data_IF_616859358216
#
_entry.id   IF_616859358216
#
_cell.length_a   1.000
_cell.length_b   1.000
_cell.length_c   1.000
_cell.angle_alpha   90.00
_cell.angle_beta   90.00
_cell.angle_gamma   90.00
#
_symmetry.space_group_name_H-M   'P 1'
#
loop_
_entity.id
_entity.type
_entity.pdbx_description
1 polymer ?
#
# COMPACT_ATOMS: atom_id res chain seq x y z
N UNK A 1 9.91 1.70 -11.36
CA UNK A 1 8.82 2.98 -12.11
C UNK A 1 8.37 3.57 -10.85
N UNK A 2 8.34 4.61 -10.87
CA UNK A 2 7.50 5.78 -10.02
C UNK A 2 6.45 5.61 -9.61
N UNK A 3 5.84 6.46 -8.76
CA UNK A 3 4.60 6.53 -8.76
C UNK A 3 4.41 7.49 -7.84
N UNK A 4 4.58 8.80 -8.48
CA UNK A 4 4.48 10.31 -8.12
C UNK A 4 3.17 10.50 -7.25
N UNK A 5 3.14 11.33 -6.12
CA UNK A 5 2.09 12.06 -5.94
C UNK A 5 2.67 13.44 -5.83
N UNK A 6 2.27 14.21 -6.26
CA UNK A 6 2.04 15.29 -5.68
C UNK A 6 0.81 16.55 -6.28
N UNK A 7 1.12 17.99 -6.09
CA UNK A 7 -0.14 18.86 -6.15
C UNK A 7 0.11 19.16 -7.56
N UNK A 8 -0.47 18.93 -8.69
CA UNK A 8 -0.33 19.22 -10.16
C UNK A 8 -2.10 20.34 -10.33
N UNK A 9 -1.76 20.57 -11.34
CA UNK A 9 -3.24 21.22 -11.77
C UNK A 9 -4.49 20.74 -11.59
N UNK A 10 -4.67 19.27 -12.18
CA UNK A 10 -5.47 18.46 -11.91
C UNK A 10 -5.92 18.37 -10.24
N UNK A 11 -4.94 18.26 -9.84
CA UNK A 11 -5.30 17.80 -7.96
C UNK A 11 -5.57 19.02 -7.32
N UNK A 12 -5.43 20.12 -7.58
CA UNK A 12 -5.77 21.42 -6.89
C UNK A 12 -6.54 21.73 -6.37
N UNK A 13 -7.91 21.37 -6.68
CA UNK A 13 -8.84 21.53 -6.20
C UNK A 13 -9.92 20.52 -5.21
N UNK A 14 -9.08 19.44 -5.34
CA UNK A 14 -9.77 18.40 -4.17
C UNK A 14 -9.58 18.51 -3.12
N UNK A 15 -10.47 18.61 -2.50
CA UNK A 15 -10.71 19.02 -1.10
C UNK A 15 -10.14 17.94 -0.31
N UNK A 16 -9.54 17.04 -0.39
CA UNK A 16 -8.66 16.15 0.41
C UNK A 16 -7.38 17.18 1.07
N UNK A 17 -7.09 16.60 1.73
CA UNK A 17 -5.44 17.16 2.51
C UNK A 17 -5.44 15.66 2.21
N UNK A 18 -3.90 15.23 0.44
CA UNK A 18 -3.88 14.33 0.89
C UNK A 18 -2.48 14.12 1.39
N UNK A 19 -2.29 13.29 2.25
CA UNK A 19 -1.61 13.04 3.60
C UNK A 19 -0.09 13.05 3.21
N UNK A 20 0.33 13.70 2.18
CA UNK A 20 1.62 13.96 1.67
C UNK A 20 1.65 14.94 0.83
N UNK A 21 2.16 16.07 1.82
CA UNK A 21 2.23 17.14 0.61
C UNK A 21 3.37 17.43 0.17
N UNK A 22 3.82 17.04 -1.31
CA UNK A 22 5.05 17.12 -2.12
C UNK A 22 4.55 18.24 -3.38
N UNK A 23 6.03 18.83 -3.04
CA UNK A 23 5.48 19.95 -4.90
C UNK A 23 6.63 18.87 -6.17
N UNK A 24 5.63 19.04 -7.15
CA UNK A 24 6.04 18.13 -8.19
C UNK A 24 7.92 17.96 -8.08
N UNK A 25 8.38 19.55 -8.04
CA UNK A 25 10.04 18.87 -7.66
C UNK A 25 10.35 18.02 -6.67
N UNK A 26 9.52 17.81 -5.74
CA UNK A 26 10.24 16.81 -5.07
C UNK A 26 10.28 15.21 -5.62
N UNK A 27 9.96 15.07 -6.51
CA UNK A 27 10.18 14.18 -7.46
C UNK A 27 11.56 14.10 -8.14
N UNK A 28 11.47 15.08 -9.05
CA UNK A 28 12.57 15.00 -9.76
C UNK A 28 14.43 14.29 -9.44
N UNK A 29 14.51 14.63 -8.16
CA UNK A 29 15.70 13.92 -7.50
C UNK A 29 15.49 12.31 -7.30
N UNK A 30 14.68 11.34 -7.29
CA UNK A 30 14.44 10.51 -7.39
C UNK A 30 14.64 9.74 -8.91
N UNK A 31 14.14 10.71 -9.80
CA UNK A 31 13.98 10.29 -11.37
C UNK A 31 15.21 10.39 -11.55
N UNK A 32 16.39 11.54 -11.32
CA UNK A 32 17.91 11.66 -11.43
C UNK A 32 18.40 10.38 -11.12
N UNK A 33 18.27 10.06 -9.66
CA UNK A 33 18.95 8.96 -9.12
C UNK A 33 18.49 7.51 -10.01
N UNK A 34 17.70 7.29 -10.44
CA UNK A 34 17.47 5.97 -11.41
C UNK A 34 18.03 6.03 -12.62
N UNK A 35 18.06 6.96 -12.64
CA UNK A 35 18.69 7.46 -13.98
C UNK A 35 20.00 7.17 -14.14
N UNK A 36 20.67 6.98 -13.15
CA UNK A 36 22.45 7.34 -13.16
C UNK A 36 22.89 5.47 -13.18
N UNK A 37 24.22 5.84 -13.16
CA UNK A 37 25.09 4.67 -13.23
C UNK A 37 24.94 3.86 -11.59
N UNK A 38 24.84 4.51 -10.58
CA UNK A 38 24.25 3.84 -9.08
C UNK A 38 23.15 3.32 -8.69
N UNK A 39 22.35 3.63 -9.41
CA UNK A 39 21.41 2.95 -9.80
C UNK A 39 20.76 1.24 -10.11
N UNK A 40 22.07 0.65 -11.20
CA UNK A 40 21.99 -0.19 -11.93
C UNK A 40 21.28 -1.25 -11.29
N UNK A 41 21.66 -1.95 -9.99
CA UNK A 41 21.21 -2.80 -9.22
C UNK A 41 19.32 -2.81 -8.93
N UNK A 42 19.21 -2.26 -9.09
CA UNK A 42 17.73 -1.58 -9.05
C UNK A 42 16.73 -2.20 -10.27
N UNK A 43 15.99 -3.03 -9.87
CA UNK A 43 15.35 -3.23 -11.21
C UNK A 43 13.64 -4.01 -10.93
N UNK A 44 12.97 -3.97 -11.24
CA UNK A 44 11.42 -4.35 -10.87
C UNK A 44 10.27 -3.65 -9.85
N UNK A 45 11.19 -2.84 -9.16
CA UNK A 45 10.94 -2.13 -7.83
C UNK A 45 9.75 -0.72 -8.20
N UNK A 46 8.68 -0.88 -7.61
CA UNK A 46 7.96 0.63 -7.44
C UNK A 46 7.97 1.46 -6.34
N UNK A 47 8.54 2.80 -7.02
CA UNK A 47 8.44 3.36 -5.67
C UNK A 47 7.94 4.60 -5.53
N UNK A 48 7.12 4.91 -4.46
CA UNK A 48 6.43 6.33 -4.30
C UNK A 48 7.42 7.59 -3.80
N UNK A 49 7.12 8.59 -4.34
CA UNK A 49 8.22 10.11 -3.99
C UNK A 49 7.34 10.84 -3.51
N UNK A 50 6.90 11.34 -2.67
CA UNK A 50 6.13 12.45 -2.01
C UNK A 50 6.87 13.63 -1.14
N UNK A 51 7.34 14.57 -0.98
CA UNK A 51 7.69 15.36 -0.33
C UNK A 51 9.32 15.01 0.03
N UNK A 52 9.22 14.86 1.40
CA UNK A 52 10.22 14.26 1.79
C UNK A 52 10.37 12.76 1.81
N UNK A 53 9.18 12.05 1.51
CA UNK A 53 9.01 10.49 2.07
C UNK A 53 9.43 9.92 0.76
N UNK A 54 10.39 8.93 0.00
CA UNK A 54 10.80 7.91 -0.33
C UNK A 54 9.81 6.40 0.04
N UNK A 55 9.33 5.73 -0.86
CA UNK A 55 8.69 4.37 -0.08
C UNK A 55 8.69 3.45 -1.46
N UNK A 56 9.29 2.65 -0.54
CA UNK A 56 9.50 1.27 -1.67
C UNK A 56 7.99 0.37 -1.51
N UNK A 57 7.54 -0.01 -2.71
CA UNK A 57 5.88 -1.16 -2.67
C UNK A 57 6.51 -2.24 -3.01
N UNK A 58 5.90 -3.75 -2.33
CA UNK A 58 6.12 -4.36 -2.34
C UNK A 58 5.55 -5.06 -3.61
N UNK A 59 6.22 -6.17 -4.54
CA UNK A 59 5.60 -6.71 -5.52
C UNK A 59 4.35 -7.54 -5.04
N UNK A 60 3.15 -7.58 -5.42
CA UNK A 60 2.16 -8.50 -5.10
C UNK A 60 2.80 -9.56 -5.28
N UNK A 61 2.85 -11.07 -4.29
CA UNK A 61 2.88 -12.14 -4.64
C UNK A 61 1.75 -13.29 -4.06
N UNK A 62 1.54 -14.00 -5.11
CA UNK A 62 -0.20 -14.83 -4.73
C UNK A 62 0.70 -16.00 -3.76
N UNK A 63 -0.52 -15.80 -2.41
CA UNK A 63 -0.35 -16.51 -1.24
C UNK A 63 -0.97 -17.80 -1.34
N UNK A 64 -2.05 -17.60 -1.42
CA UNK A 64 -3.51 -18.59 -1.77
C UNK A 64 -3.78 -18.93 -3.14
N UNK A 65 -4.10 -19.77 -3.70
CA UNK A 65 -4.87 -19.80 -5.19
C UNK A 65 -5.99 -21.17 -4.85
N UNK A 66 -7.17 -20.83 -5.46
CA UNK A 66 -7.90 -22.23 -5.52
C UNK A 66 -8.51 -21.93 -6.97
N UNK A 67 -8.56 -23.46 -7.53
CA UNK A 67 -9.32 -23.94 -8.86
C UNK A 67 -10.21 -24.62 -9.15
N UNK A 68 -10.84 -24.53 -9.74
CA UNK A 68 -12.19 -25.38 -10.40
C UNK A 68 -12.47 -26.00 -11.71
N UNK A 69 -12.47 -26.91 -11.89
CA UNK A 69 -13.13 -27.42 -13.14
C UNK A 69 -13.82 -27.05 -14.11
N UNK A 70 -15.11 -26.46 -13.79
CA UNK A 70 -15.81 -25.44 -13.96
C UNK A 70 -15.85 -24.23 -13.89
N UNK A 71 -16.66 -23.33 -14.76
CA UNK A 71 -16.58 -21.85 -14.75
C UNK A 71 -17.07 -21.56 -13.59
N UNK A 72 -16.35 -20.44 -12.92
CA UNK A 72 -16.84 -19.80 -11.61
C UNK A 72 -18.02 -19.12 -11.74
N UNK A 73 -18.80 -19.06 -10.74
CA UNK A 73 -19.84 -18.61 -10.22
C UNK A 73 -20.14 -17.10 -9.13
N UNK A 74 -20.83 -16.91 -9.00
CA UNK A 74 -20.62 -16.38 -7.74
C UNK A 74 -21.06 -16.84 -6.42
N UNK A 75 -22.38 -18.07 -6.65
CA UNK A 75 -22.63 -18.96 -5.25
C UNK A 75 -21.15 -19.76 -5.19
N UNK A 76 -20.38 -20.62 -6.11
CA UNK A 76 -19.59 -21.15 -5.90
C UNK A 76 -17.99 -20.60 -5.64
N UNK A 77 -18.30 -19.29 -5.90
CA UNK A 77 -17.04 -18.46 -4.62
C UNK A 77 -16.96 -18.40 -3.81
N UNK A 78 -18.40 -17.83 -3.44
CA UNK A 78 -19.04 -17.58 -2.20
C UNK A 78 -18.80 -18.84 -0.98
N UNK A 79 -19.34 -19.96 -1.77
CA UNK A 79 -19.23 -21.29 -1.05
C UNK A 79 -17.63 -21.51 -0.83
N UNK A 80 -17.05 -21.29 -1.55
CA UNK A 80 -15.50 -21.79 -1.37
C UNK A 80 -14.24 -21.14 -0.86
N UNK A 81 -14.27 -19.71 -1.43
CA UNK A 81 -13.46 -18.81 -1.01
C UNK A 81 -13.18 -18.62 0.50
N UNK A 82 -14.03 -18.68 1.64
CA UNK A 82 -13.76 -19.13 3.03
C UNK A 82 -12.88 -20.22 3.65
N UNK A 83 -13.50 -20.88 2.65
CA UNK A 83 -12.43 -22.01 3.52
C UNK A 83 -11.13 -22.41 2.72
N UNK A 84 -11.09 -21.87 1.88
CA UNK A 84 -9.48 -22.05 0.75
C UNK A 84 -8.88 -21.09 0.56
N UNK A 85 -9.23 -20.17 -0.27
CA UNK A 85 -7.92 -18.40 -0.33
C UNK A 85 -8.36 -17.51 0.72
N UNK A 86 -9.16 -17.69 1.49
CA UNK A 86 -9.74 -16.63 2.80
C UNK A 86 -8.75 -15.20 2.55
N UNK A 87 -9.12 -14.39 3.40
CA UNK A 87 -8.65 -13.00 3.21
C UNK A 87 -7.25 -12.97 4.09
N UNK A 88 -6.43 -12.00 3.74
CA UNK A 88 -5.73 -11.63 4.12
C UNK A 88 -5.76 -10.69 5.57
N UNK A 89 -5.27 -11.34 6.73
CA UNK A 89 -5.21 -10.34 8.05
C UNK A 89 -4.50 -8.97 7.47
N UNK A 90 -4.75 -7.98 7.47
CA UNK A 90 -4.02 -6.93 7.75
C UNK A 90 -3.07 -6.67 9.00
N UNK A 91 -1.44 -6.85 9.21
CA UNK A 91 -1.11 -6.74 10.17
C UNK A 91 -1.40 -5.16 10.75
N UNK A 92 -1.59 -4.47 10.31
CA UNK A 92 -2.30 -2.84 11.00
C UNK A 92 -3.65 -3.02 11.61
N UNK A 93 -3.96 -3.80 11.61
CA UNK A 93 -5.62 -4.54 12.50
C UNK A 93 -5.12 -4.85 13.58
N UNK A 94 -3.72 -5.56 13.49
CA UNK A 94 -3.42 -6.00 14.96
C UNK A 94 -2.74 -5.12 15.80
N UNK A 95 -1.89 -4.47 15.26
CA UNK A 95 -1.29 -3.02 16.20
C UNK A 95 -2.49 -2.05 16.26
N UNK A 96 -3.65 -2.14 15.61
CA UNK A 96 -5.20 -1.21 16.27
C UNK A 96 -5.53 -1.93 17.61
N UNK A 97 -5.66 -3.44 16.97
CA UNK A 97 -5.96 -3.92 18.55
C UNK A 97 -5.21 -4.00 19.98
N UNK A 98 -4.21 -3.93 19.90
CA UNK A 98 -2.99 -3.58 20.66
C UNK A 98 -2.78 -2.28 21.05
N UNK A 99 -2.91 -1.48 20.58
CA UNK A 99 -2.90 -0.14 20.82
C UNK A 99 -4.57 0.17 21.58
N UNK A 100 -5.90 -0.03 20.93
CA UNK A 100 -6.91 -0.50 21.94
C UNK A 100 -6.76 -0.77 23.23
N UNK A 101 -6.17 -1.89 23.07
CA UNK A 101 -6.09 -3.04 24.92
C UNK A 101 -4.99 -1.79 25.52
N UNK A 102 -4.27 -0.99 25.14
CA UNK A 102 -3.44 -0.42 26.11
C UNK A 102 -3.59 0.60 26.50
N UNK A 103 -5.02 1.57 25.58
CA UNK A 103 -5.78 2.59 26.29
C UNK A 103 -6.20 2.09 27.13
N UNK A 104 -7.76 1.11 27.01
CA UNK A 104 -8.40 0.79 27.66
C UNK A 104 -7.66 0.28 29.31
N UNK A 105 -6.66 -0.32 29.00
CA UNK A 105 -5.86 -0.44 30.26
C UNK A 105 -5.13 0.57 30.99
N UNK A 106 -4.94 1.63 30.44
CA UNK A 106 -4.41 3.13 30.83
C UNK A 106 -6.04 4.11 31.68
N UNK A 107 -6.92 3.87 30.91
CA UNK A 107 -8.46 4.20 31.60
C UNK A 107 -8.96 3.49 32.70
N UNK A 108 -8.26 2.67 33.45
CA UNK A 108 -8.80 2.08 34.56
C UNK A 108 -7.81 2.52 35.52
N UNK A 109 -8.26 4.01 35.93
CA UNK A 109 -7.61 4.39 37.81
C UNK A 109 -8.66 4.35 38.72
N UNK A 110 -8.07 3.69 39.28
CA UNK A 110 -8.78 3.73 40.72
C UNK A 110 -8.85 4.99 41.21
#
# INVERSE_FOLDING_TARGET
MIAPVARTRMSANVPMQLAENGEPEDIAPMAVYLLSDKSKHITGQVYSAVGNKIAVWSQPKEVRAMYNDTRWTPELIEERLPATVKFERLPFLDMVEEMKRAAAAKETPN
#
